data_IF_846447655129
#
_entry.id   IF_846447655129
#
_cell.length_a   1.000
_cell.length_b   1.000
_cell.length_c   1.000
_cell.angle_alpha   90.00
_cell.angle_beta   90.00
_cell.angle_gamma   90.00
#
_symmetry.space_group_name_H-M   'P 1'
#
loop_
_entity.id
_entity.type
_entity.pdbx_description
1 polymer ?
#
# COMPACT_ATOMS: atom_id res chain seq x y z
N UNK A 1 -7.34 26.64 49.16
CA UNK A 1 -8.61 26.42 48.17
C UNK A 1 -7.72 27.05 47.10
N UNK A 2 -7.70 25.61 45.68
CA UNK A 2 -7.98 26.44 44.58
C UNK A 2 -8.13 24.87 43.30
N UNK A 3 -9.19 24.55 43.54
CA UNK A 3 -9.88 23.54 42.69
C UNK A 3 -9.60 23.45 41.44
N UNK A 4 -8.52 22.67 40.88
CA UNK A 4 -8.19 23.27 39.17
C UNK A 4 -8.95 21.90 38.26
N UNK A 5 -10.59 22.27 37.90
CA UNK A 5 -11.30 21.94 37.33
C UNK A 5 -10.71 20.94 36.00
N UNK A 6 -11.03 19.77 35.65
CA UNK A 6 -10.73 18.83 34.44
C UNK A 6 -11.84 18.95 33.49
N UNK A 7 -11.52 20.02 32.86
CA UNK A 7 -12.70 20.12 31.63
C UNK A 7 -12.36 18.82 30.57
N UNK A 8 -13.53 18.14 30.36
CA UNK A 8 -14.25 17.18 29.30
C UNK A 8 -13.40 16.12 28.79
N UNK A 9 -13.62 14.96 29.42
CA UNK A 9 -13.92 13.95 29.01
C UNK A 9 -14.50 13.49 27.69
N UNK A 10 -13.47 13.43 26.38
CA UNK A 10 -14.58 12.71 25.27
C UNK A 10 -14.70 11.10 25.58
N UNK A 11 -15.77 10.83 25.05
CA UNK A 11 -16.29 9.68 25.40
C UNK A 11 -15.27 8.44 24.32
N UNK A 12 -14.54 7.96 25.23
CA UNK A 12 -13.12 7.13 25.02
C UNK A 12 -13.95 5.46 24.77
N UNK A 13 -13.42 5.48 23.28
CA UNK A 13 -14.34 4.69 22.60
C UNK A 13 -13.67 3.27 22.87
N UNK A 14 -14.61 2.27 23.46
CA UNK A 14 -14.24 0.71 24.44
C UNK A 14 -13.10 0.13 23.69
N UNK A 15 -12.67 0.70 22.50
CA UNK A 15 -11.90 -0.88 21.82
C UNK A 15 -10.60 -0.22 21.82
N UNK A 16 -9.70 -1.30 22.36
CA UNK A 16 -8.21 -0.56 22.42
C UNK A 16 -7.99 -0.81 21.03
N UNK A 17 -7.21 0.14 20.07
CA UNK A 17 -6.81 0.19 19.08
C UNK A 17 -5.94 -0.86 18.82
N UNK A 18 -5.67 -1.74 17.70
CA UNK A 18 -4.90 -3.11 18.22
C UNK A 18 -3.82 -2.64 17.26
N UNK A 19 -2.96 -2.67 18.27
CA UNK A 19 -1.14 -2.28 18.84
C UNK A 19 -0.39 -3.31 17.77
N UNK A 20 -0.60 -3.22 16.70
CA UNK A 20 0.44 -3.68 15.52
C UNK A 20 0.41 -2.56 14.52
N UNK A 21 1.93 -1.98 14.94
CA UNK A 21 2.27 -0.84 14.29
C UNK A 21 2.82 -0.87 12.54
N UNK A 22 2.72 -2.39 12.09
CA UNK A 22 2.61 -2.87 11.18
C UNK A 22 1.52 -3.75 10.74
N UNK A 23 0.39 -3.75 10.66
CA UNK A 23 -0.45 -4.53 10.19
C UNK A 23 -0.06 -5.75 9.17
N UNK A 24 -0.05 -6.69 9.12
CA UNK A 24 0.14 -7.69 7.95
C UNK A 24 -0.55 -7.65 6.99
N UNK A 25 -2.00 -6.72 7.00
CA UNK A 25 -2.41 -5.84 5.88
C UNK A 25 -1.64 -5.40 5.29
N UNK A 26 -1.16 -4.36 5.74
CA UNK A 26 -0.21 -3.13 5.40
C UNK A 26 0.95 -4.07 4.91
N UNK A 27 1.84 -4.63 4.83
CA UNK A 27 3.13 -5.28 4.55
C UNK A 27 2.72 -5.76 3.73
N UNK A 28 1.66 -6.58 3.25
CA UNK A 28 1.35 -7.55 1.91
C UNK A 28 0.50 -6.75 1.00
N UNK A 29 -0.09 -5.62 1.20
CA UNK A 29 -0.39 -4.12 0.94
C UNK A 29 0.86 -3.91 -0.01
N UNK A 30 1.88 -3.57 0.96
CA UNK A 30 2.99 -2.90 -0.08
C UNK A 30 4.10 -3.55 -0.88
N UNK A 31 4.08 -5.01 -0.47
CA UNK A 31 4.80 -5.93 -1.38
C UNK A 31 3.77 -5.70 -2.39
N UNK A 32 2.56 -6.04 -2.73
CA UNK A 32 1.87 -6.39 -3.85
C UNK A 32 1.82 -5.45 -4.77
N UNK A 33 2.04 -3.83 -4.42
CA UNK A 33 2.07 -2.82 -4.81
C UNK A 33 3.37 -2.50 -5.47
N UNK A 34 4.17 -2.69 -4.50
CA UNK A 34 6.22 -2.91 -4.98
C UNK A 34 6.21 -3.50 -6.43
N UNK A 35 5.54 -4.99 -6.17
CA UNK A 35 5.88 -5.75 -7.38
C UNK A 35 4.95 -5.60 -8.72
N UNK A 36 3.23 -4.71 -8.87
CA UNK A 36 2.75 -4.03 -9.64
C UNK A 36 3.88 -2.99 -10.32
N UNK A 37 4.62 -1.93 -9.20
CA UNK A 37 4.67 -0.35 -9.59
C UNK A 37 5.93 -1.26 -10.76
N UNK A 38 6.87 -2.48 -9.80
CA UNK A 38 7.74 -2.69 -10.20
C UNK A 38 7.71 -3.44 -12.05
N UNK A 39 6.80 -4.30 -11.79
CA UNK A 39 6.49 -4.88 -13.58
C UNK A 39 6.24 -4.00 -14.41
N UNK A 40 5.47 -2.46 -13.98
CA UNK A 40 5.38 -1.52 -15.07
C UNK A 40 6.41 -0.83 -15.11
N UNK A 41 7.62 -0.62 -14.47
CA UNK A 41 8.91 -0.07 -14.50
C UNK A 41 9.56 -0.84 -15.59
N UNK A 42 9.67 -2.37 -15.09
CA UNK A 42 10.39 -3.18 -16.09
C UNK A 42 9.62 -3.00 -17.66
N UNK A 43 8.35 -3.02 -17.89
CA UNK A 43 8.24 -2.75 -19.14
C UNK A 43 8.21 -1.37 -19.69
N UNK A 44 8.42 -0.09 -19.30
CA UNK A 44 8.82 0.91 -19.11
C UNK A 44 10.36 0.54 -20.15
N UNK A 45 11.02 0.23 -18.83
CA UNK A 45 12.51 0.20 -19.26
C UNK A 45 12.67 -0.84 -20.48
N UNK A 46 11.59 -2.12 -20.78
CA UNK A 46 11.98 -3.07 -21.69
C UNK A 46 11.21 -2.12 -23.58
N UNK A 47 10.00 -1.41 -22.78
CA UNK A 47 9.42 -0.82 -23.78
C UNK A 47 10.30 0.39 -24.82
N UNK A 48 11.49 0.93 -24.07
CA UNK A 48 11.77 2.16 -24.71
C UNK A 48 13.19 1.43 -25.74
N UNK A 49 13.32 0.26 -25.04
CA UNK A 49 14.18 -0.67 -25.95
C UNK A 49 14.05 -0.96 -27.62
N UNK A 50 12.46 -1.21 -27.20
CA UNK A 50 12.67 -2.14 -28.47
C UNK A 50 11.41 -0.98 -29.57
N UNK A 51 12.27 0.47 -29.14
CA UNK A 51 11.47 1.43 -30.39
C UNK A 51 12.35 1.91 -31.14
N UNK A 52 12.29 2.19 -32.40
CA UNK A 52 12.63 2.45 -33.70
C UNK A 52 13.92 3.33 -33.48
N UNK A 53 13.78 4.91 -32.57
CA UNK A 53 14.13 5.66 -32.46
C UNK A 53 15.55 5.65 -31.34
N UNK A 54 15.17 4.50 -30.20
CA UNK A 54 16.05 4.24 -29.44
C UNK A 54 17.72 3.79 -29.81
N UNK A 55 18.32 4.82 -29.31
CA UNK A 55 20.32 4.52 -29.37
C UNK A 55 20.28 3.83 -27.68
N UNK A 56 20.95 3.16 -28.13
CA UNK A 56 22.04 2.25 -27.03
C UNK A 56 22.78 3.70 -26.27
N UNK A 57 23.11 3.85 -24.90
CA UNK A 57 23.86 4.68 -24.84
C UNK A 57 25.40 4.04 -24.48
N UNK A 58 26.66 4.91 -24.86
CA UNK A 58 27.83 4.31 -24.75
C UNK A 58 28.08 4.40 -23.79
N UNK A 59 29.08 3.18 -23.33
CA UNK A 59 29.35 3.02 -22.09
C UNK A 59 30.58 3.19 -22.25
N UNK A 60 30.96 4.37 -21.66
CA UNK A 60 32.60 5.12 -20.99
C UNK A 60 32.63 4.67 -19.84
N UNK A 61 34.03 3.94 -19.03
CA UNK A 61 34.21 3.79 -17.79
C UNK A 61 34.41 4.75 -17.69
N UNK A 62 34.63 6.19 -17.78
CA UNK A 62 35.61 7.32 -16.79
C UNK A 62 34.12 8.20 -16.96
N UNK A 63 32.97 8.48 -17.41
CA UNK A 63 31.70 9.52 -17.51
C UNK A 63 31.03 8.41 -17.25
N UNK A 64 30.09 9.03 -16.21
CA UNK A 64 28.58 8.48 -15.57
C UNK A 64 27.79 9.00 -16.76
N UNK A 65 27.37 8.28 -17.76
CA UNK A 65 26.48 8.84 -18.58
C UNK A 65 24.87 8.28 -17.51
N UNK A 66 24.56 9.56 -16.97
CA UNK A 66 23.38 9.28 -16.13
C UNK A 66 22.07 10.11 -16.82
N UNK A 67 21.89 10.42 -18.60
CA UNK A 67 21.37 11.06 -19.12
C UNK A 67 21.10 9.73 -19.83
N UNK A 68 19.91 8.98 -20.16
CA UNK A 68 19.47 7.54 -20.77
C UNK A 68 18.16 8.14 -20.99
N UNK A 69 17.70 7.51 -22.23
CA UNK A 69 16.21 7.23 -22.61
C UNK A 69 15.68 6.37 -21.74
N UNK A 70 15.79 4.92 -21.36
CA UNK A 70 15.59 4.24 -20.09
C UNK A 70 15.49 5.14 -18.71
N UNK A 71 16.25 5.46 -18.58
CA UNK A 71 15.88 6.31 -17.02
C UNK A 71 15.10 7.28 -16.92
N UNK A 72 14.97 7.72 -17.80
CA UNK A 72 13.85 9.04 -18.18
C UNK A 72 12.59 8.40 -18.08
N UNK A 73 12.44 7.05 -18.97
CA UNK A 73 11.37 6.88 -18.83
C UNK A 73 10.64 5.80 -17.31
N UNK A 74 11.59 5.11 -17.05
CA UNK A 74 11.44 5.01 -15.77
C UNK A 74 10.92 6.02 -14.72
N UNK A 75 12.05 7.12 -14.78
CA UNK A 75 12.07 8.09 -13.84
C UNK A 75 10.21 8.97 -14.10
N UNK A 76 10.16 8.99 -15.31
CA UNK A 76 8.37 9.25 -15.70
C UNK A 76 7.49 8.46 -15.10
N UNK A 77 7.40 6.83 -15.70
CA UNK A 77 6.44 6.43 -14.70
C UNK A 77 6.63 6.22 -13.48
N UNK A 78 8.14 6.21 -12.64
CA UNK A 78 7.93 6.19 -11.37
C UNK A 78 7.19 7.44 -10.75
N UNK A 79 7.44 8.70 -11.11
CA UNK A 79 6.91 9.80 -10.66
C UNK A 79 5.63 10.07 -10.04
N UNK A 80 4.86 9.15 -11.64
CA UNK A 80 3.61 9.16 -11.05
C UNK A 80 3.06 7.71 -10.25
N UNK A 81 3.91 6.79 -9.99
CA UNK A 81 3.76 5.55 -8.83
C UNK A 81 3.93 6.53 -7.85
N UNK A 82 4.76 7.44 -7.17
CA UNK A 82 4.76 7.91 -5.99
C UNK A 82 3.79 8.57 -5.39
N UNK A 83 3.12 9.55 -6.48
CA UNK A 83 1.96 10.07 -6.77
C UNK A 83 0.50 8.87 -6.50
N UNK A 84 0.89 8.11 -6.97
CA UNK A 84 -0.39 6.75 -6.87
C UNK A 84 -0.29 6.28 -5.75
N UNK A 85 0.96 5.86 -4.93
CA UNK A 85 1.09 5.03 -3.72
C UNK A 85 0.64 5.97 -2.60
N UNK A 86 0.77 7.48 -2.40
CA UNK A 86 0.93 8.33 -1.67
C UNK A 86 -1.08 8.21 -1.81
N UNK A 87 -1.58 8.11 -2.62
CA UNK A 87 -3.01 8.10 -2.94
C UNK A 87 -3.32 7.00 -2.09
N UNK A 88 -3.30 5.85 -2.62
CA UNK A 88 -3.54 4.79 -2.17
C UNK A 88 -3.51 4.06 -0.54
N UNK A 89 -2.15 4.41 -0.33
CA UNK A 89 -1.94 4.22 1.45
C UNK A 89 -2.86 5.50 2.23
N UNK A 90 -3.02 6.29 1.45
CA UNK A 90 -3.92 7.42 2.22
C UNK A 90 -5.36 7.18 2.41
N UNK A 91 -5.61 6.60 1.20
CA UNK A 91 -7.59 6.35 1.46
C UNK A 91 -7.44 4.99 2.48
N UNK A 92 -6.80 4.57 3.30
CA UNK A 92 -6.87 3.48 4.19
C UNK A 92 -8.53 3.01 5.06
N UNK A 93 -9.14 2.45 4.67
CA UNK A 93 -10.44 1.27 4.94
C UNK A 93 -10.11 0.87 6.41
N UNK A 94 -10.70 0.78 7.43
CA UNK A 94 -11.88 1.44 7.28
C UNK A 94 -12.21 2.98 8.32
N UNK A 95 -11.09 2.94 8.93
CA UNK A 95 -10.96 4.34 10.24
C UNK A 95 -10.59 5.66 10.14
N UNK A 96 -10.12 5.33 8.21
CA UNK A 96 -9.60 7.10 8.01
C UNK A 96 -10.48 8.22 7.73
N UNK A 97 -10.37 9.18 7.68
CA UNK A 97 -11.40 10.42 7.35
C UNK A 97 -11.06 10.34 6.20
N UNK A 98 -11.86 10.71 4.74
CA UNK A 98 -11.59 11.02 3.32
C UNK A 98 -10.60 12.21 2.90
N UNK A 99 -9.52 11.39 1.91
CA UNK A 99 -8.63 11.93 1.84
C UNK A 99 -8.91 13.76 1.63
N UNK A 100 -9.98 14.50 0.93
CA UNK A 100 -10.59 15.48 0.91
C UNK A 100 -10.16 16.57 2.16
N UNK A 101 -10.10 15.48 3.17
CA UNK A 101 -10.11 16.88 4.84
C UNK A 101 -8.86 17.12 4.54
N UNK A 102 -7.81 16.65 4.12
CA UNK A 102 -6.62 17.19 4.30
C UNK A 102 -5.78 18.27 2.92
N UNK A 103 -6.68 19.34 3.04
CA UNK A 103 -6.52 20.49 2.05
C UNK A 103 -4.73 20.75 1.64
N UNK A 104 -3.74 20.23 3.16
CA UNK A 104 -2.52 20.31 2.39
C UNK A 104 -1.67 19.48 1.65
N UNK A 105 -2.32 18.00 1.77
CA UNK A 105 -2.31 16.49 1.04
C UNK A 105 -2.75 16.42 -0.38
N UNK A 106 -3.68 17.67 -0.59
CA UNK A 106 -4.49 17.43 -1.45
C UNK A 106 -3.78 18.72 -2.32
N UNK A 107 -3.21 19.60 -2.05
CA UNK A 107 -2.47 20.42 -2.50
C UNK A 107 -1.36 20.14 -3.44
N UNK A 108 -0.76 19.28 -2.11
CA UNK A 108 1.11 18.74 -2.87
C UNK A 108 0.97 17.39 -4.00
N UNK A 109 -0.64 16.77 -3.65
CA UNK A 109 -0.39 16.05 -4.66
C UNK A 109 -1.07 16.98 -6.09
N UNK A 110 -2.01 17.51 -5.77
CA UNK A 110 -1.79 17.92 -6.97
C UNK A 110 -1.08 18.60 -7.94
N UNK A 111 -0.34 18.93 -7.18
CA UNK A 111 1.24 20.29 -7.79
C UNK A 111 1.73 19.05 -8.26
N UNK A 112 1.86 18.11 -7.14
CA UNK A 112 2.90 17.04 -7.83
C UNK A 112 2.52 16.09 -9.27
N UNK A 113 1.26 16.09 -9.43
CA UNK A 113 0.60 15.44 -10.02
C UNK A 113 0.43 16.18 -11.69
N UNK A 114 0.59 17.82 -11.68
CA UNK A 114 0.46 18.86 -12.48
C UNK A 114 1.87 18.93 -13.07
N UNK A 115 2.92 18.81 -11.80
CA UNK A 115 4.18 18.80 -12.42
C UNK A 115 4.59 17.58 -13.17
N UNK A 116 4.17 16.41 -13.08
CA UNK A 116 4.57 14.92 -13.58
C UNK A 116 3.77 15.34 -15.28
N UNK A 117 2.74 15.74 -14.81
CA UNK A 117 1.90 15.88 -16.53
C UNK A 117 2.62 17.06 -17.04
N UNK A 118 2.89 18.05 -16.38
CA UNK A 118 4.30 19.00 -17.44
C UNK A 118 5.31 18.06 -17.92
N UNK A 119 5.79 17.56 -17.01
CA UNK A 119 7.35 17.03 -17.44
C UNK A 119 6.93 16.00 -18.72
N UNK A 120 6.15 15.13 -18.38
CA UNK A 120 5.62 14.31 -19.51
C UNK A 120 5.03 14.34 -20.90
N UNK A 121 4.62 16.14 -21.07
CA UNK A 121 3.91 16.38 -22.26
C UNK A 121 4.97 18.03 -22.78
N UNK A 122 5.69 18.12 -22.11
CA UNK A 122 6.88 19.51 -22.16
C UNK A 122 8.05 18.52 -22.80
N UNK A 123 8.60 19.31 -24.35
CA UNK A 123 9.93 18.36 -24.58
C UNK A 123 10.66 19.30 -24.37
N UNK A 124 10.81 20.20 -23.81
CA UNK A 124 12.08 21.59 -23.70
C UNK A 124 11.69 21.93 -22.43
N UNK A 125 12.83 23.03 -21.83
CA UNK A 125 12.61 23.74 -20.84
C UNK A 125 13.12 23.67 -19.11
N UNK A 126 13.99 24.62 -18.39
CA UNK A 126 14.66 24.34 -17.52
C UNK A 126 14.39 23.07 -16.73
N UNK A 127 13.00 22.84 -16.55
CA UNK A 127 12.93 21.48 -15.36
C UNK A 127 13.28 19.75 -16.47
N UNK A 128 13.06 19.69 -17.37
CA UNK A 128 13.41 19.69 -18.22
C UNK A 128 15.19 18.97 -18.23
N UNK A 129 15.96 20.26 -18.24
CA UNK A 129 17.28 20.20 -18.16
C UNK A 129 17.84 19.86 -16.85
N UNK A 130 16.88 20.30 -15.46
CA UNK A 130 17.08 19.97 -14.44
C UNK A 130 16.75 18.38 -13.79
N UNK A 131 16.12 17.96 -14.28
CA UNK A 131 15.69 16.27 -14.83
C UNK A 131 16.41 15.47 -14.95
N UNK A 132 17.69 15.82 -16.06
CA UNK A 132 17.81 15.15 -16.90
C UNK A 132 16.99 14.07 -17.88
N UNK A 133 15.86 15.14 -18.27
CA UNK A 133 15.16 14.05 -19.67
C UNK A 133 15.76 13.92 -21.11
N UNK A 134 14.70 13.08 -21.48
CA UNK A 134 15.88 12.72 -22.56
C UNK A 134 14.38 12.76 -23.71
N UNK A 135 14.64 13.52 -24.72
CA UNK A 135 13.66 13.99 -26.00
C UNK A 135 12.75 12.74 -26.36
N UNK A 136 11.57 12.64 -26.02
CA UNK A 136 10.61 11.46 -27.13
C UNK A 136 9.68 11.71 -28.02
N UNK A 137 9.41 10.87 -28.54
CA UNK A 137 8.36 11.55 -30.06
C UNK A 137 7.24 11.09 -29.37
N UNK A 138 6.26 12.15 -29.51
CA UNK A 138 4.99 12.02 -28.97
C UNK A 138 3.85 10.93 -28.85
N UNK A 139 4.37 9.79 -29.46
CA UNK A 139 3.34 8.67 -29.78
C UNK A 139 4.10 7.92 -28.31
N UNK A 140 5.00 8.28 -27.98
CA UNK A 140 5.67 6.99 -26.97
C UNK A 140 5.46 7.89 -25.51
N UNK A 141 5.06 9.74 -25.58
CA UNK A 141 4.47 9.85 -24.60
C UNK A 141 3.30 9.45 -24.42
N UNK A 142 2.30 9.55 -25.17
CA UNK A 142 0.84 9.05 -25.38
C UNK A 142 1.14 7.30 -24.52
N UNK A 143 1.85 6.47 -24.66
CA UNK A 143 2.30 5.20 -24.82
C UNK A 143 2.42 5.36 -22.98
N UNK A 144 3.72 5.87 -22.44
CA UNK A 144 4.02 5.90 -21.50
C UNK A 144 2.47 6.61 -20.53
N UNK A 145 2.08 7.45 -20.76
CA UNK A 145 0.86 7.66 -20.39
C UNK A 145 -0.62 6.92 -19.88
N UNK A 146 -0.79 6.07 -21.32
CA UNK A 146 -1.56 5.33 -20.87
C UNK A 146 -1.34 4.10 -20.19
N UNK A 147 0.52 3.12 -19.80
CA UNK A 147 0.72 2.49 -19.19
C UNK A 147 0.57 3.27 -17.36
N UNK A 148 0.76 4.44 -17.48
CA UNK A 148 0.46 5.72 -15.69
C UNK A 148 -1.17 5.10 -15.86
N UNK A 149 -1.87 5.56 -16.57
CA UNK A 149 -3.48 5.12 -15.93
C UNK A 149 -3.47 3.74 -15.32
N UNK A 150 -3.17 2.86 -16.34
CA UNK A 150 -3.33 1.32 -16.26
C UNK A 150 -3.03 1.59 -15.12
N UNK A 151 -1.56 1.70 -14.24
CA UNK A 151 -1.06 1.12 -13.22
C UNK A 151 -1.71 1.93 -12.28
N UNK A 152 -1.54 3.13 -12.19
CA UNK A 152 -2.86 3.94 -11.46
C UNK A 152 -4.13 2.94 -10.94
N UNK A 153 -5.01 2.34 -12.04
CA UNK A 153 -5.90 1.69 -11.93
C UNK A 153 -6.10 0.30 -11.38
N UNK A 154 -4.99 -0.30 -11.84
CA UNK A 154 -4.57 -1.57 -11.08
C UNK A 154 -4.02 -1.70 -9.58
N UNK A 155 -3.23 -0.73 -9.48
CA UNK A 155 -3.29 0.09 -7.88
C UNK A 155 -4.38 -0.03 -7.21
N UNK A 156 -5.46 0.50 -7.90
CA UNK A 156 -6.63 1.15 -6.57
C UNK A 156 -7.53 -0.10 -6.70
N UNK A 157 -7.21 -0.72 -8.03
CA UNK A 157 -7.85 -2.29 -7.78
C UNK A 157 -7.83 -3.18 -7.00
N UNK A 158 -6.01 -3.79 -6.99
CA UNK A 158 -5.69 -4.65 -6.29
C UNK A 158 -5.56 -4.28 -4.75
N UNK A 159 -5.38 -3.13 -4.40
CA UNK A 159 -5.99 -2.39 -2.77
C UNK A 159 -7.52 -3.22 -2.23
N UNK A 160 -8.12 -2.73 -3.50
CA UNK A 160 -9.87 -2.72 -3.44
C UNK A 160 -9.77 -4.45 -3.05
N UNK A 161 -9.38 -5.04 -3.72
CA UNK A 161 -9.28 -6.77 -3.73
C UNK A 161 -8.92 -7.35 -2.38
N UNK A 162 -7.61 -6.92 -2.16
CA UNK A 162 -6.68 -7.04 -1.04
C UNK A 162 -7.63 -6.89 0.41
N UNK A 163 -8.44 -5.75 0.30
CA UNK A 163 -9.05 -5.48 1.97
C UNK A 163 -10.09 -6.38 1.80
N UNK A 164 -11.22 -7.08 0.69
CA UNK A 164 -12.19 -7.72 0.93
C UNK A 164 -11.10 -9.29 1.31
N UNK A 165 -10.13 -9.61 0.68
CA UNK A 165 -9.47 -10.58 1.15
C UNK A 165 -9.28 -10.73 2.62
N UNK A 166 -8.81 -9.50 2.93
CA UNK A 166 -7.84 -9.51 4.31
C UNK A 166 -9.34 -9.62 5.58
N UNK A 167 -10.18 -9.45 4.99
CA UNK A 167 -11.45 -9.44 5.66
C UNK A 167 -11.89 -10.55 5.58
N UNK A 168 -11.96 -11.53 4.68
CA UNK A 168 -12.56 -12.91 4.92
C UNK A 168 -11.31 -13.71 5.84
N UNK A 169 -10.05 -13.68 5.33
CA UNK A 169 -9.02 -14.29 6.46
C UNK A 169 -8.73 -13.92 7.98
N UNK A 170 -9.06 -12.22 8.36
CA UNK A 170 -9.11 -12.38 9.48
C UNK A 170 -10.92 -12.83 9.98
N UNK A 171 -11.68 -13.11 9.36
CA UNK A 171 -12.97 -13.69 9.86
C UNK A 171 -11.99 -15.04 10.09
N UNK A 172 -12.07 -15.97 9.01
CA UNK A 172 -11.59 -17.52 8.92
C UNK A 172 -11.07 -17.41 10.77
N UNK A 173 -9.27 -16.52 10.72
CA UNK A 173 -9.04 -16.90 11.69
C UNK A 173 -9.72 -16.55 13.29
N UNK A 174 -10.81 -15.68 12.97
CA UNK A 174 -11.70 -15.67 14.19
C UNK A 174 -12.24 -16.86 14.56
N UNK A 175 -12.97 -17.54 13.15
CA UNK A 175 -13.95 -18.60 13.40
C UNK A 175 -13.20 -19.59 14.19
N UNK A 176 -11.73 -19.88 13.79
CA UNK A 176 -10.66 -20.93 14.50
C UNK A 176 -10.47 -21.22 15.44
N UNK A 177 -9.85 -19.42 15.85
CA UNK A 177 -9.85 -19.01 17.20
C UNK A 177 -10.90 -19.29 18.15
N UNK A 178 -12.45 -18.98 18.19
CA UNK A 178 -13.74 -19.11 18.34
C UNK A 178 -13.56 -21.32 18.91
N UNK A 179 -13.45 -21.49 17.42
CA UNK A 179 -13.71 -22.81 17.51
C UNK A 179 -12.88 -23.78 18.22
N UNK A 180 -11.28 -23.36 18.43
CA UNK A 180 -10.14 -23.73 19.60
C UNK A 180 -10.47 -23.72 21.20
N UNK A 181 -10.98 -22.37 21.28
CA UNK A 181 -11.56 -21.81 22.20
C UNK A 181 -12.58 -23.00 22.71
N UNK A 182 -13.59 -23.04 21.95
CA UNK A 182 -14.40 -23.83 22.34
C UNK A 182 -14.47 -25.03 22.56
N UNK A 183 -13.22 -25.12 21.60
CA UNK A 183 -13.00 -27.05 22.07
C UNK A 183 -12.44 -27.28 22.95
N UNK A 184 -10.98 -26.52 24.14
CA UNK A 184 -10.27 -26.53 24.92
C UNK A 184 -11.71 -25.99 26.20
N UNK A 185 -12.33 -25.08 26.05
CA UNK A 185 -13.51 -25.21 27.44
C UNK A 185 -14.41 -26.95 27.69
N UNK A 186 -15.07 -26.74 26.47
CA UNK A 186 -15.55 -28.49 26.25
C UNK A 186 -14.56 -29.85 27.05
N UNK A 187 -13.37 -29.67 26.31
CA UNK A 187 -12.50 -30.69 26.76
C UNK A 187 -12.26 -30.70 28.59
N UNK A 188 -11.61 -29.21 28.94
CA UNK A 188 -11.90 -28.93 29.78
C UNK A 188 -12.91 -29.16 31.02
N UNK A 189 -14.46 -28.94 30.82
CA UNK A 189 -15.39 -29.27 31.37
C UNK A 189 -15.54 -30.89 31.48
N UNK A 190 -15.41 -31.60 30.18
CA UNK A 190 -15.16 -32.87 30.46
C UNK A 190 -14.53 -33.48 31.60
N UNK A 191 -13.24 -33.31 31.17
CA UNK A 191 -12.42 -33.53 32.78
C UNK A 191 -12.67 -33.08 34.10
N UNK A 192 -13.53 -32.02 34.18
CA UNK A 192 -13.74 -31.88 35.84
C UNK A 192 -14.93 -32.93 36.15
N UNK A 193 -16.14 -32.92 35.07
CA UNK A 193 -16.97 -33.92 35.37
C UNK A 193 -16.68 -35.25 35.52
N UNK A 194 -15.66 -35.97 34.84
CA UNK A 194 -15.00 -37.13 35.51
C UNK A 194 -14.45 -37.14 36.41
N UNK A 195 -13.92 -36.03 37.06
CA UNK A 195 -13.36 -36.09 38.44
C UNK A 195 -14.02 -36.06 39.57
N UNK A 196 -15.26 -35.29 39.50
CA UNK A 196 -16.23 -35.44 40.17
C UNK A 196 -16.89 -36.37 40.90
N UNK A 197 -17.30 -37.08 39.46
CA UNK A 197 -17.98 -38.40 39.41
C UNK A 197 -17.20 -39.48 40.03
N UNK A 198 -16.06 -39.26 39.78
CA UNK A 198 -14.35 -40.45 40.36
C UNK A 198 -14.66 -39.84 42.12
N UNK A 199 -14.75 -38.86 42.49
CA UNK A 199 -14.67 -38.36 44.01
C UNK A 199 -15.66 -38.95 44.55
N UNK A 200 -16.87 -38.96 44.31
CA UNK A 200 -18.69 -39.59 44.37
C UNK A 200 -18.21 -41.05 44.85
N UNK A 201 -17.73 -41.74 44.11
CA UNK A 201 -17.58 -43.08 43.76
C UNK A 201 -16.76 -43.60 45.31
N UNK A 202 -15.56 -43.25 45.18
CA UNK A 202 -15.02 -43.07 46.50
C UNK A 202 -15.34 -42.61 47.74
N UNK A 203 -16.38 -42.09 48.06
CA UNK A 203 -16.95 -41.54 49.04
C UNK A 203 -18.27 -42.42 49.46
N UNK A 204 -19.01 -43.44 48.48
CA UNK A 204 -19.86 -43.99 48.75
C UNK A 204 -19.31 -46.09 49.35
N UNK A 205 -18.04 -45.56 49.34
CA UNK A 205 -17.43 -47.13 49.67
C UNK A 205 -17.25 -47.22 51.33
N UNK A 206 -17.06 -45.75 51.63
CA UNK A 206 -16.92 -45.86 53.46
C UNK A 206 -17.95 -46.11 54.31
#
# INVERSE_FOLDING_TARGET
MTTTYSHGHTPIHPRAPTANLVSVKVLVSLIGQVAICGAFQAWAFYYVRRQPWYEPPEINPDELNVVNPENSAVFLVSSFQYITGALVYSTGFPYRKPLYTNVWLMATVTLLLGLSLYALFTPSGFIFDLLGLVEFPRSFHIALFIAVVLNTVLCFVFESILSKYVVKLVKGLQRLARRSRRSKTRKHGSKLYKAVERSMQHDGDA
#
